data_IF_825168204289
#
_entry.id   IF_825168204289
#
_cell.length_a   1.000
_cell.length_b   1.000
_cell.length_c   1.000
_cell.angle_alpha   90.00
_cell.angle_beta   90.00
_cell.angle_gamma   90.00
#
_symmetry.space_group_name_H-M   'P 1'
#
loop_
_entity.id
_entity.type
_entity.pdbx_description
1 polymer ?
#
# COMPACT_ATOMS: atom_id res chain seq x y z
N UNK A 1 3.25 16.91 -5.21
CA UNK A 1 3.91 15.76 -5.26
C UNK A 1 3.45 14.27 -4.48
N UNK A 2 2.83 13.72 -5.45
CA UNK A 2 2.01 11.99 -4.97
C UNK A 2 3.69 11.21 -4.26
N UNK A 3 3.50 10.87 -2.81
CA UNK A 3 4.40 10.14 -2.00
C UNK A 3 3.65 8.81 -2.24
N UNK A 4 5.36 7.94 -2.56
CA UNK A 4 5.21 6.59 -3.35
C UNK A 4 5.80 5.42 -2.01
N UNK A 5 5.70 4.61 -1.82
CA UNK A 5 5.71 3.35 -0.97
C UNK A 5 6.31 2.45 -2.14
N UNK A 6 8.13 2.77 -1.97
CA UNK A 6 8.71 1.72 -2.71
C UNK A 6 9.39 0.46 -2.21
N UNK A 7 8.73 -0.72 -2.66
CA UNK A 7 8.85 -2.23 -2.06
C UNK A 7 9.97 -2.93 -2.89
N UNK A 8 11.00 -3.39 -2.13
CA UNK A 8 12.14 -4.22 -2.38
C UNK A 8 11.87 -5.50 -1.15
N UNK A 9 12.55 -6.74 -2.08
CA UNK A 9 12.63 -7.58 -1.52
C UNK A 9 13.68 -7.60 -1.51
N UNK A 10 14.62 -8.47 -0.35
CA UNK A 10 15.95 -7.94 0.14
C UNK A 10 16.45 -9.75 1.16
N UNK A 11 17.35 -10.08 0.90
CA UNK A 11 17.90 -11.07 1.52
C UNK A 11 17.86 -10.77 3.28
N UNK A 12 17.52 -11.34 4.34
CA UNK A 12 17.11 -11.40 5.76
C UNK A 12 18.21 -10.87 6.27
N UNK A 13 20.00 -11.56 6.07
CA UNK A 13 20.73 -10.69 6.16
C UNK A 13 21.31 -9.14 5.81
N UNK A 14 20.52 -8.94 5.20
CA UNK A 14 20.78 -7.37 4.99
C UNK A 14 19.96 -6.77 6.21
N UNK A 15 18.87 -7.41 6.67
CA UNK A 15 18.21 -5.86 7.23
C UNK A 15 18.66 -5.58 8.30
N UNK A 16 20.07 -6.32 9.25
CA UNK A 16 20.71 -5.38 10.36
C UNK A 16 21.39 -4.28 9.79
N UNK A 17 21.96 -4.37 8.80
CA UNK A 17 22.71 -3.72 7.77
C UNK A 17 21.86 -2.06 8.06
N UNK A 18 20.45 -2.37 7.23
CA UNK A 18 18.97 -1.70 6.67
C UNK A 18 18.69 -0.63 8.43
N UNK A 19 18.86 -1.96 9.04
CA UNK A 19 19.03 -1.16 10.66
C UNK A 19 19.71 -0.22 11.23
N UNK A 20 21.15 -0.86 10.72
CA UNK A 20 21.78 -0.02 11.42
C UNK A 20 22.31 1.26 10.46
N UNK A 21 21.74 1.43 9.63
CA UNK A 21 21.51 2.34 8.62
C UNK A 21 23.32 2.77 7.55
N UNK A 22 23.89 1.62 8.02
CA UNK A 22 24.77 1.51 6.93
C UNK A 22 24.64 0.49 5.75
N UNK A 23 23.46 0.11 5.50
CA UNK A 23 23.44 0.29 4.46
C UNK A 23 22.97 1.35 3.49
N UNK A 24 22.85 2.23 3.67
CA UNK A 24 22.74 3.60 2.46
C UNK A 24 23.91 4.63 2.52
N UNK A 25 25.05 3.79 2.77
CA UNK A 25 26.14 4.17 2.79
C UNK A 25 26.33 3.98 0.59
N UNK A 26 26.07 2.59 0.21
CA UNK A 26 25.24 2.56 -1.34
C UNK A 26 24.54 3.59 -1.03
N UNK A 27 24.02 4.09 -2.16
CA UNK A 27 23.15 4.65 -2.77
C UNK A 27 21.97 4.07 -3.36
N UNK A 28 21.06 3.90 -2.28
CA UNK A 28 20.03 2.74 -2.98
C UNK A 28 19.21 3.63 -3.81
N UNK A 29 19.30 4.92 -4.31
CA UNK A 29 18.67 5.62 -4.90
C UNK A 29 18.17 5.49 -6.28
N UNK A 30 19.24 4.43 -6.78
CA UNK A 30 19.21 3.89 -8.12
C UNK A 30 19.04 2.50 -8.34
N UNK A 31 18.09 1.91 -7.29
CA UNK A 31 17.29 0.71 -7.19
C UNK A 31 16.24 1.11 -7.67
N UNK A 32 15.74 0.17 -8.86
CA UNK A 32 14.31 0.25 -8.88
C UNK A 32 13.55 -0.68 -8.52
N UNK A 33 12.70 -0.21 -7.62
CA UNK A 33 11.60 -0.77 -6.72
C UNK A 33 11.31 -2.09 -7.47
N UNK A 34 11.11 -3.08 -6.71
CA UNK A 34 10.70 -4.60 -7.09
C UNK A 34 9.07 -4.28 -7.49
N UNK A 35 8.18 -3.32 -6.63
CA UNK A 35 7.15 -2.76 -6.43
C UNK A 35 6.96 -1.12 -6.16
N UNK A 36 5.99 -1.05 -6.74
CA UNK A 36 5.65 0.89 -6.26
C UNK A 36 4.31 0.81 -6.06
N UNK A 37 3.53 0.94 -4.79
CA UNK A 37 2.32 1.30 -4.66
C UNK A 37 2.48 3.15 -4.12
N UNK A 38 1.33 3.51 -4.56
CA UNK A 38 1.09 5.25 -4.49
C UNK A 38 0.49 5.00 -3.17
N UNK A 39 0.78 6.00 -2.48
CA UNK A 39 0.35 6.31 -0.79
C UNK A 39 -1.15 6.91 -1.38
N UNK A 40 -2.14 7.34 -2.68
CA UNK A 40 -3.32 7.29 -2.20
C UNK A 40 -3.81 5.57 -2.34
N UNK A 41 -2.94 4.81 -3.03
CA UNK A 41 -3.79 3.53 -3.35
C UNK A 41 -3.60 2.61 -2.06
N UNK A 42 -3.03 2.75 -1.67
CA UNK A 42 -2.33 2.65 0.28
C UNK A 42 -4.50 3.02 0.87
N UNK A 43 -4.36 4.47 1.01
CA UNK A 43 -5.27 4.71 1.38
C UNK A 43 -6.82 4.36 1.10
N UNK A 44 -6.71 3.70 -0.35
CA UNK A 44 -7.95 3.46 -0.66
C UNK A 44 -8.70 2.00 -0.39
N UNK A 45 -7.00 1.08 0.14
CA UNK A 45 -6.77 -0.14 0.47
C UNK A 45 -7.09 -0.19 1.72
N UNK A 46 -6.98 1.04 2.42
CA UNK A 46 -7.39 0.88 4.22
C UNK A 46 -8.51 1.22 4.33
N UNK A 47 -9.13 2.43 3.44
CA UNK A 47 -10.27 2.83 3.56
C UNK A 47 -11.53 1.71 3.44
N UNK A 48 -11.01 0.73 2.13
CA UNK A 48 -12.06 -0.12 2.15
C UNK A 48 -11.90 -1.49 3.17
N UNK A 49 -10.84 -1.84 3.58
CA UNK A 49 -10.72 -2.91 4.92
C UNK A 49 -11.37 -2.28 6.05
N UNK A 50 -11.42 -0.92 6.23
CA UNK A 50 -11.76 -0.81 7.56
C UNK A 50 -12.97 -0.28 7.92
N UNK A 51 -13.63 -0.06 6.15
CA UNK A 51 -14.79 0.66 6.17
C UNK A 51 -15.57 1.98 5.96
N UNK A 52 -14.28 2.77 5.92
CA UNK A 52 -14.28 4.01 5.23
C UNK A 52 -13.41 4.95 6.97
N UNK A 53 -12.12 4.43 7.40
CA UNK A 53 -11.30 5.26 8.09
C UNK A 53 -10.27 5.49 7.21
N UNK A 54 -10.04 6.76 7.38
CA UNK A 54 -9.24 7.32 6.39
C UNK A 54 -7.82 6.82 7.24
N UNK A 55 -6.42 6.75 6.23
CA UNK A 55 -5.36 6.36 6.49
C UNK A 55 -4.40 7.80 6.89
N UNK A 56 -4.12 8.24 7.46
CA UNK A 56 -3.39 9.53 8.29
C UNK A 56 -1.72 9.92 7.92
N UNK A 57 -1.51 10.56 7.73
CA UNK A 57 -0.23 11.08 7.66
C UNK A 57 0.47 10.17 8.90
N UNK A 58 0.36 10.78 10.38
CA UNK A 58 0.36 10.26 11.35
C UNK A 58 0.69 8.52 11.33
N UNK A 59 0.10 7.83 11.03
CA UNK A 59 -0.14 6.74 10.87
C UNK A 59 1.49 5.94 9.96
N UNK A 60 1.16 6.29 9.06
CA UNK A 60 2.57 6.26 8.13
C UNK A 60 4.08 7.01 9.09
N UNK A 61 3.65 7.28 10.87
CA UNK A 61 5.24 7.80 11.47
C UNK A 61 4.77 6.17 12.42
N UNK A 62 4.79 5.51 12.56
CA UNK A 62 4.37 4.49 13.00
C UNK A 62 3.86 3.88 14.61
N UNK A 63 3.07 5.11 14.59
CA UNK A 63 2.74 5.27 16.84
C UNK A 63 1.27 4.99 16.50
N UNK A 64 0.99 4.13 15.75
CA UNK A 64 -0.31 3.13 15.84
C UNK A 64 0.04 1.82 16.24
N UNK A 65 -0.83 0.57 16.56
CA UNK A 65 -0.84 -0.37 16.59
C UNK A 65 -1.18 -1.07 15.42
N UNK A 66 -0.51 -1.95 14.41
CA UNK A 66 -0.57 -2.45 13.40
C UNK A 66 -0.92 -3.77 13.39
N UNK A 67 -2.25 -3.81 12.68
CA UNK A 67 -2.67 -5.11 12.56
C UNK A 67 -1.57 -5.49 10.47
N UNK A 68 -1.80 -7.04 10.23
CA UNK A 68 -1.06 -7.26 9.21
C UNK A 68 -1.63 -6.73 7.90
N UNK A 69 -2.42 -5.89 8.00
CA UNK A 69 -3.40 -5.48 7.11
C UNK A 69 -2.36 -4.11 6.78
N UNK A 70 -2.42 -3.10 7.85
CA UNK A 70 -1.41 -2.29 8.28
C UNK A 70 0.11 -2.58 7.44
N UNK A 71 0.68 -3.86 8.39
CA UNK A 71 1.86 -4.02 8.25
C UNK A 71 2.30 -4.42 6.64
N UNK A 72 1.29 -4.78 6.18
CA UNK A 72 1.42 -5.07 4.24
C UNK A 72 1.92 -3.62 3.97
N UNK A 73 1.49 -2.32 4.28
CA UNK A 73 1.78 -1.25 3.72
C UNK A 73 3.34 -1.00 4.35
N UNK A 74 3.14 -0.85 5.72
CA UNK A 74 4.29 0.30 6.68
C UNK A 74 5.24 -0.84 7.13
N UNK A 75 5.31 -2.48 6.50
CA UNK A 75 6.17 -3.07 7.36
C UNK A 75 5.91 -3.15 9.01
N UNK A 76 6.60 -4.26 9.28
CA UNK A 76 6.49 -4.92 11.11
C UNK A 76 7.46 -3.59 11.68
N UNK A 77 8.36 -3.05 11.64
CA UNK A 77 9.34 -2.31 12.01
C UNK A 77 9.81 -0.64 11.62
N UNK A 78 9.67 0.31 12.06
CA UNK A 78 10.09 1.49 11.30
C UNK A 78 11.86 1.20 11.58
N UNK A 79 12.34 1.75 10.59
CA UNK A 79 13.99 1.98 10.10
C UNK A 79 14.47 3.73 11.20
N UNK A 80 15.10 3.36 11.62
CA UNK A 80 15.24 4.69 12.31
C UNK A 80 15.95 5.90 11.82
N UNK A 81 16.48 5.47 10.56
CA UNK A 81 17.57 6.13 9.90
C UNK A 81 16.99 6.57 8.03
N UNK A 82 16.70 7.31 8.08
CA UNK A 82 15.86 8.21 6.88
C UNK A 82 16.79 9.43 6.63
N UNK A 83 17.69 9.68 5.79
CA UNK A 83 18.41 10.60 5.16
C UNK A 83 17.05 11.74 5.22
N UNK A 84 16.85 12.51 5.74
CA UNK A 84 15.93 13.97 5.32
C UNK A 84 14.44 13.07 5.39
N UNK A 85 13.74 13.39 6.46
CA UNK A 85 12.32 13.53 6.41
C UNK A 85 11.62 12.32 5.51
N UNK A 86 12.11 11.16 5.11
CA UNK A 86 11.67 10.17 4.72
C UNK A 86 11.51 8.99 5.37
N UNK A 87 10.13 8.56 5.64
CA UNK A 87 10.09 7.07 6.65
C UNK A 87 10.58 6.19 5.87
N UNK A 88 10.96 5.00 6.30
CA UNK A 88 11.79 3.35 5.99
C UNK A 88 11.13 2.50 6.97
N UNK A 89 10.64 1.45 6.41
CA UNK A 89 10.08 0.07 7.29
C UNK A 89 10.53 -1.11 6.92
N UNK A 90 10.84 -2.04 7.42
CA UNK A 90 10.99 -3.71 6.98
C UNK A 90 10.24 -4.63 8.26
N UNK A 91 10.30 -5.70 7.28
CA UNK A 91 9.46 -6.56 7.91
C UNK A 91 10.66 -8.11 7.73
N UNK A 92 10.61 -8.73 8.77
CA UNK A 92 11.27 -9.96 8.59
C UNK A 92 10.19 -11.26 7.77
N UNK A 93 11.44 -12.31 6.95
CA UNK A 93 10.66 -12.97 5.48
C UNK A 93 9.35 -14.00 6.67
N UNK A 94 9.58 -14.25 7.92
CA UNK A 94 8.00 -15.04 8.81
C UNK A 94 7.08 -14.12 8.46
N UNK A 95 7.51 -12.90 8.55
CA UNK A 95 6.67 -12.08 8.73
C UNK A 95 6.29 -11.54 7.26
N UNK A 96 6.58 -11.47 6.16
CA UNK A 96 6.38 -11.48 4.81
C UNK A 96 5.36 -12.59 4.38
N UNK A 97 5.77 -14.01 5.27
CA UNK A 97 4.92 -15.45 4.92
C UNK A 97 3.45 -15.02 5.75
N UNK A 98 3.63 -14.59 6.78
CA UNK A 98 2.18 -14.03 7.29
C UNK A 98 1.31 -13.34 6.46
N UNK A 99 1.65 -12.35 6.02
CA UNK A 99 0.96 -11.13 5.58
C UNK A 99 0.62 -11.53 4.29
N UNK A 100 1.46 -12.38 3.22
CA UNK A 100 1.16 -12.88 2.45
C UNK A 100 -0.10 -13.95 2.43
N UNK A 101 0.09 -14.77 3.35
CA UNK A 101 -1.30 -15.54 3.56
C UNK A 101 -2.50 -15.40 3.75
N UNK A 102 -2.43 -13.59 5.01
CA UNK A 102 -3.22 -12.96 5.08
C UNK A 102 -4.12 -12.65 4.24
N UNK A 103 -3.01 -12.14 2.91
CA UNK A 103 -3.82 -11.26 1.87
C UNK A 103 -4.35 -12.12 1.14
N UNK A 104 -3.76 -13.56 0.62
CA UNK A 104 -4.72 -14.36 0.09
C UNK A 104 -5.79 -14.73 0.34
N UNK A 105 -6.03 -14.71 1.89
CA UNK A 105 -7.36 -14.87 2.19
C UNK A 105 -8.77 -13.75 2.00
N UNK A 106 -7.58 -12.63 1.55
CA UNK A 106 -8.93 -11.26 1.67
C UNK A 106 -9.30 -11.49 -0.37
N UNK A 107 -10.61 -11.32 -0.60
CA UNK A 107 -11.75 -11.03 -1.21
C UNK A 107 -11.72 -9.48 -1.19
N UNK A 108 -10.93 -8.90 -2.03
CA UNK A 108 -11.19 -7.03 -1.65
C UNK A 108 -12.85 -6.90 -2.23
N UNK A 109 -13.30 -7.57 -3.30
CA UNK A 109 -14.92 -7.54 -3.44
C UNK A 109 -15.51 -7.24 -2.52
N UNK A 110 -15.32 -8.24 -1.36
CA UNK A 110 -16.57 -8.47 -0.57
C UNK A 110 -16.31 -6.78 0.42
N UNK A 111 -15.39 -6.18 0.51
CA UNK A 111 -15.53 -4.87 0.93
C UNK A 111 -16.16 -3.40 0.19
N UNK A 112 -16.37 -3.34 -0.71
CA UNK A 112 -17.08 -2.88 -1.87
C UNK A 112 -18.10 -2.34 -1.03
N UNK A 113 -19.23 -3.05 -0.44
CA UNK A 113 -20.43 -3.39 0.17
C UNK A 113 -20.55 -2.91 1.36
N UNK A 114 -19.42 -3.09 2.26
CA UNK A 114 -18.83 -2.04 3.35
C UNK A 114 -18.82 -0.71 3.47
N UNK A 115 -18.69 0.10 1.89
CA UNK A 115 -18.45 1.47 1.65
C UNK A 115 -19.49 2.15 1.51
N UNK A 116 -20.54 1.13 0.60
CA UNK A 116 -21.53 1.84 -0.05
C UNK A 116 -22.24 0.64 -1.47
N UNK A 117 -22.90 1.42 -2.22
CA UNK A 117 -24.02 0.10 -2.97
C UNK A 117 -23.32 0.93 -4.45
N UNK A 118 -23.02 -0.39 -5.17
CA UNK A 118 -22.26 -0.54 -6.39
C UNK A 118 -23.39 -0.31 -7.24
N UNK A 119 -23.00 0.88 -7.92
CA UNK A 119 -23.78 1.54 -9.04
C UNK A 119 -22.75 1.35 -10.26
N UNK A 120 -23.71 1.84 -11.75
CA UNK A 120 -22.78 1.74 -13.14
C UNK A 120 -22.46 3.42 -13.55
N UNK A 121 -21.72 3.49 -13.75
CA UNK A 121 -20.98 5.00 -14.03
C UNK A 121 -20.39 4.97 -15.75
N UNK A 122 -20.90 6.19 -16.10
CA UNK A 122 -20.18 6.25 -17.74
C UNK A 122 -19.38 7.34 -17.38
N UNK A 123 -17.70 7.44 -18.35
CA UNK A 123 -17.09 8.08 -18.30
C UNK A 123 -16.38 8.41 -19.64
N UNK A 124 -15.88 9.11 -19.82
CA UNK A 124 -15.09 9.42 -21.11
C UNK A 124 -13.63 9.70 -21.13
N UNK A 125 -13.05 8.92 -21.99
CA UNK A 125 -11.61 8.85 -21.97
C UNK A 125 -10.89 9.67 -22.96
N UNK A 126 -9.08 10.08 -22.77
CA UNK A 126 -8.92 10.94 -23.45
C UNK A 126 -9.10 11.18 -25.31
N UNK A 127 -9.78 10.05 -25.78
CA UNK A 127 -10.08 9.92 -27.50
C UNK A 127 -11.84 10.68 -27.61
N UNK A 128 -12.48 10.74 -26.27
CA UNK A 128 -13.46 11.20 -26.37
C UNK A 128 -14.81 9.74 -26.31
N UNK A 129 -14.21 8.46 -26.36
CA UNK A 129 -14.61 7.38 -26.03
C UNK A 129 -15.62 7.38 -24.70
N UNK A 130 -16.69 7.09 -24.41
CA UNK A 130 -17.63 6.93 -23.43
C UNK A 130 -17.40 5.62 -23.34
N UNK A 131 -17.36 4.95 -21.98
CA UNK A 131 -17.48 3.85 -21.10
C UNK A 131 -18.07 3.45 -19.83
N UNK A 132 -18.55 2.82 -19.77
CA UNK A 132 -18.89 2.42 -18.27
C UNK A 132 -18.76 1.59 -17.12
N UNK A 133 -18.15 1.61 -16.20
CA UNK A 133 -17.89 1.35 -15.45
C UNK A 133 -18.33 0.85 -13.71
N UNK A 134 -17.56 0.01 -13.17
CA UNK A 134 -19.49 -0.67 -11.51
C UNK A 134 -17.73 0.39 -10.64
N UNK A 135 -18.78 1.24 -9.77
CA UNK A 135 -17.87 1.86 -8.89
C UNK A 135 -19.20 2.17 -7.78
N UNK A 136 -18.07 2.38 -6.68
CA UNK A 136 -19.03 2.64 -5.17
C UNK A 136 -18.71 4.55 -4.87
N UNK A 137 -19.63 5.26 -5.20
CA UNK A 137 -19.55 6.20 -4.71
C UNK A 137 -19.33 6.36 -3.23
N UNK A 138 -18.85 7.45 -2.89
CA UNK A 138 -18.49 7.57 -1.20
C UNK A 138 -18.17 9.02 -1.18
N UNK A 139 -18.46 9.55 0.37
CA UNK A 139 -17.81 10.77 0.63
C UNK A 139 -16.52 11.12 1.56
N UNK A 140 -15.32 11.21 1.05
CA UNK A 140 -14.12 11.32 1.55
C UNK A 140 -13.36 13.04 2.26
N UNK A 141 -12.79 12.67 3.23
CA UNK A 141 -12.02 13.30 3.79
C UNK A 141 -10.40 13.28 3.03
N UNK A 142 -10.11 13.47 1.93
CA UNK A 142 -8.64 13.10 1.99
C UNK A 142 -7.53 14.16 2.58
N UNK A 143 -8.11 15.19 3.02
CA UNK A 143 -7.31 16.69 3.40
C UNK A 143 -8.25 16.89 4.56
N UNK A 144 -7.72 18.46 5.63
CA UNK A 144 -8.26 18.67 6.53
C UNK A 144 -9.35 19.39 6.29
N UNK A 145 -9.65 20.09 4.81
CA UNK A 145 -10.72 21.18 4.71
C UNK A 145 -12.11 20.66 4.58
N UNK A 146 -12.25 19.86 3.80
CA UNK A 146 -13.47 19.59 2.92
C UNK A 146 -14.00 18.01 2.16
N UNK A 147 -15.05 17.38 2.92
CA UNK A 147 -15.16 16.10 2.44
C UNK A 147 -15.72 16.83 0.73
N UNK A 148 -15.07 15.09 -0.16
CA UNK A 148 -14.68 15.59 -1.47
C UNK A 148 -16.12 13.89 -1.85
N UNK A 149 -16.66 14.10 -3.12
CA UNK A 149 -17.23 12.99 -3.68
C UNK A 149 -16.36 12.00 -4.36
N UNK A 150 -15.89 10.51 -4.09
CA UNK A 150 -15.06 10.07 -4.20
C UNK A 150 -15.59 8.72 -5.01
N UNK A 151 -15.27 8.44 -6.02
CA UNK A 151 -15.83 6.88 -6.68
C UNK A 151 -15.06 6.14 -6.82
N UNK A 152 -14.89 5.32 -6.00
CA UNK A 152 -13.91 3.47 -5.90
C UNK A 152 -14.19 3.31 -7.46
N UNK A 153 -12.93 3.01 -8.40
CA UNK A 153 -13.84 2.19 -9.96
C UNK A 153 -13.32 0.40 -9.72
N UNK A 154 -14.50 -0.14 -9.17
CA UNK A 154 -14.33 -1.39 -8.47
C UNK A 154 -12.75 -2.77 -9.43
N UNK A 155 -12.74 -2.53 -10.70
CA UNK A 155 -12.01 -3.12 -11.58
C UNK A 155 -10.32 -2.93 -11.63
N UNK A 156 -10.60 -1.18 -11.64
CA UNK A 156 -8.96 -0.80 -11.16
C UNK A 156 -8.52 -0.84 -9.87
N UNK A 157 -9.35 -1.35 -8.71
CA UNK A 157 -9.18 -1.76 -7.23
C UNK A 157 -8.64 -2.58 -7.06
N UNK A 158 -9.78 -3.68 -7.75
CA UNK A 158 -9.01 -5.40 -7.47
C UNK A 158 -7.89 -5.35 -8.79
N UNK A 159 -7.75 -5.17 -9.76
CA UNK A 159 -6.37 -4.89 -10.14
C UNK A 159 -5.29 -4.59 -9.45
N UNK A 160 -5.41 -3.33 -8.74
CA UNK A 160 -4.31 -2.80 -8.08
C UNK A 160 -3.82 -3.65 -6.85
N UNK A 161 -4.96 -4.46 -6.53
CA UNK A 161 -4.64 -5.27 -5.16
C UNK A 161 -4.30 -6.58 -5.55
N UNK A 162 -4.57 -7.40 -6.69
CA UNK A 162 -4.17 -8.79 -6.99
C UNK A 162 -2.59 -8.54 -7.38
N UNK A 163 -1.86 -7.02 -7.75
CA UNK A 163 -0.43 -6.64 -8.39
C UNK A 163 0.20 -6.72 -6.64
N UNK A 164 -0.50 -6.38 -5.76
CA UNK A 164 0.08 -6.21 -4.64
C UNK A 164 0.06 -7.29 -3.57
N UNK A 165 -1.22 -8.62 -4.01
CA UNK A 165 -0.96 -9.71 -4.01
C UNK A 165 0.28 -10.83 -3.98
N UNK A 166 0.51 -10.42 -5.75
CA UNK A 166 1.45 -11.25 -6.44
C UNK A 166 2.75 -11.10 -6.35
N UNK A 167 3.23 -9.45 -5.53
CA UNK A 167 4.11 -9.19 -5.20
C UNK A 167 4.37 -10.08 -3.75
N UNK A 168 3.91 -9.83 -3.22
CA UNK A 168 3.73 -10.75 -1.55
C UNK A 168 4.01 -12.06 -2.43
N UNK A 169 3.23 -12.96 -2.62
CA UNK A 169 3.80 -14.06 -3.17
C UNK A 169 5.09 -14.78 -3.96
N UNK A 170 5.38 -13.33 -4.63
CA UNK A 170 6.74 -13.43 -4.99
C UNK A 170 7.96 -13.30 -4.06
N UNK A 171 8.08 -12.54 -2.65
CA UNK A 171 8.76 -12.39 -1.92
C UNK A 171 9.10 -13.61 -1.21
N UNK A 172 7.93 -14.22 -1.12
CA UNK A 172 7.69 -15.41 -0.36
C UNK A 172 8.60 -16.98 -1.22
N UNK A 173 7.80 -16.82 -2.31
CA UNK A 173 8.41 -18.01 -2.96
C UNK A 173 10.05 -17.63 -3.19
N UNK A 174 10.17 -16.43 -3.28
CA UNK A 174 11.97 -16.20 -3.47
C UNK A 174 12.60 -16.28 -1.95
N UNK A 175 12.05 -16.61 -0.92
CA UNK A 175 12.34 -16.45 0.71
C UNK A 175 12.91 -14.88 0.86
N UNK A 176 12.24 -14.33 0.86
CA UNK A 176 13.03 -12.95 0.90
C UNK A 176 11.85 -12.34 2.37
N UNK A 177 12.92 -11.32 2.73
CA UNK A 177 12.08 -9.93 3.67
C UNK A 177 11.81 -8.74 2.59
N UNK A 178 11.55 -7.84 3.51
CA UNK A 178 10.73 -6.57 2.81
C UNK A 178 11.44 -5.42 3.22
N UNK A 179 12.25 -4.54 2.68
CA UNK A 179 12.49 -3.38 2.96
C UNK A 179 11.53 -2.56 2.19
N UNK A 180 10.74 -1.21 2.89
CA UNK A 180 9.96 -0.41 2.23
C UNK A 180 10.29 0.99 2.44
N UNK A 181 10.10 2.16 1.57
CA UNK A 181 10.89 3.12 1.70
C UNK A 181 9.80 4.18 0.56
N UNK A 182 9.34 5.36 1.81
CA UNK A 182 8.28 6.16 1.14
C UNK A 182 8.96 7.54 0.36
N UNK A 183 8.83 7.37 -0.57
CA UNK A 183 9.51 8.41 -1.72
C UNK A 183 8.37 10.12 -2.53
#
# INVERSE_FOLDING_TARGET
MGMDLCYYGVNEEEIPKILDGKFFDEDFTDLEPQHILRVFSAKDFYYLYTGGKELEEKDFQGKNERNLFVEAFLGEATVSFAPGDIYSYCSCKEKVKEISEFLNKINIKDYFKKIGTIEEFSSENFKGEKFNYLGVKTKRKFSSMKEEEYIFDIEDIIDRFNEFKEFYNKLVKNNLALYIYIS
#
